data_IF_933284406537
#
_entry.id   IF_933284406537
#
_cell.length_a   1.000
_cell.length_b   1.000
_cell.length_c   1.000
_cell.angle_alpha   90.00
_cell.angle_beta   90.00
_cell.angle_gamma   90.00
#
_symmetry.space_group_name_H-M   'P 1'
#
loop_
_entity.id
_entity.type
_entity.pdbx_description
1 polymer ?
#
# COMPACT_ATOMS: atom_id res chain seq x y z
N UNK A 1 3.89 -23.05 0.61
CA UNK A 1 4.20 -22.94 -0.69
C UNK A 1 4.80 -24.94 -0.35
N UNK A 2 3.75 -25.54 -1.93
CA UNK A 2 4.16 -26.59 -1.32
C UNK A 2 5.30 -27.80 -2.70
N UNK A 3 5.56 -27.29 -3.65
CA UNK A 3 6.54 -27.62 -4.05
C UNK A 3 7.51 -26.89 -4.81
N UNK A 4 8.46 -27.36 -4.68
CA UNK A 4 9.97 -26.44 -4.89
C UNK A 4 10.08 -26.19 -6.69
N UNK A 5 10.16 -24.08 -6.59
CA UNK A 5 10.25 -24.16 -7.95
C UNK A 5 11.32 -24.47 -8.60
N UNK A 6 12.85 -25.16 -8.37
CA UNK A 6 13.62 -25.35 -9.49
C UNK A 6 13.62 -27.01 -9.21
N UNK A 7 13.04 -27.83 -8.75
CA UNK A 7 13.19 -28.93 -8.39
C UNK A 7 11.64 -29.81 -8.91
N UNK A 8 10.72 -29.26 -8.67
CA UNK A 8 9.32 -29.81 -7.85
C UNK A 8 8.88 -30.78 -6.88
N UNK A 9 9.88 -31.17 -6.28
CA UNK A 9 10.13 -31.22 -4.88
C UNK A 9 9.10 -31.25 -3.80
N UNK A 10 8.38 -32.17 -3.13
CA UNK A 10 7.84 -31.17 -2.20
C UNK A 10 8.84 -30.70 -0.86
N UNK A 11 8.01 -29.46 -0.52
CA UNK A 11 8.96 -28.49 0.92
C UNK A 11 8.27 -29.35 2.11
N UNK A 12 9.40 -29.14 3.15
CA UNK A 12 9.26 -29.39 4.25
C UNK A 12 9.64 -27.70 4.79
N UNK A 13 8.73 -27.69 5.65
CA UNK A 13 7.96 -26.45 6.48
C UNK A 13 9.11 -26.52 8.19
N UNK A 14 10.55 -26.38 7.89
CA UNK A 14 11.05 -26.04 9.47
C UNK A 14 12.17 -25.24 9.74
N UNK A 15 12.84 -25.17 10.90
CA UNK A 15 13.93 -24.59 11.03
C UNK A 15 15.12 -25.09 10.87
N UNK A 16 16.04 -24.01 9.50
CA UNK A 16 17.43 -24.64 9.58
C UNK A 16 18.36 -24.50 10.57
N UNK A 17 19.31 -25.26 10.20
CA UNK A 17 20.00 -25.21 11.85
C UNK A 17 20.93 -24.05 12.03
N UNK A 18 21.31 -23.34 11.02
CA UNK A 18 21.84 -21.94 11.36
C UNK A 18 20.62 -20.81 11.21
N UNK A 19 19.53 -21.05 11.29
CA UNK A 19 18.78 -19.87 11.10
C UNK A 19 17.86 -20.01 13.17
N UNK A 20 16.59 -19.24 12.40
CA UNK A 20 15.76 -18.66 14.07
C UNK A 20 14.66 -19.05 13.76
N UNK A 21 14.24 -19.12 12.17
CA UNK A 21 13.23 -18.72 12.01
C UNK A 21 12.29 -20.09 10.96
N UNK A 22 11.35 -20.63 11.10
CA UNK A 22 10.86 -21.43 9.99
C UNK A 22 10.75 -20.95 8.53
N UNK A 23 11.23 -22.01 7.86
CA UNK A 23 11.82 -21.59 6.16
C UNK A 23 11.12 -22.95 5.53
N UNK A 24 10.47 -23.02 3.84
CA UNK A 24 9.87 -23.76 2.92
C UNK A 24 11.57 -24.27 2.72
N UNK A 25 12.13 -25.30 2.53
CA UNK A 25 13.19 -26.35 2.21
C UNK A 25 13.07 -27.24 1.71
N UNK A 26 13.90 -27.26 0.21
CA UNK A 26 13.70 -28.46 -0.24
C UNK A 26 14.90 -29.43 -0.15
N UNK A 27 14.67 -30.66 0.47
CA UNK A 27 15.45 -31.72 0.61
C UNK A 27 16.15 -32.57 -0.47
N UNK A 28 15.73 -32.11 -1.80
CA UNK A 28 16.19 -32.79 -3.27
C UNK A 28 17.49 -31.57 -3.70
N UNK A 29 17.26 -30.85 -3.72
CA UNK A 29 17.86 -29.85 -4.10
C UNK A 29 18.81 -28.60 -3.03
N UNK A 30 18.66 -28.61 -1.94
CA UNK A 30 19.10 -28.16 -0.41
C UNK A 30 18.75 -26.58 -0.78
N UNK A 31 17.49 -26.19 -1.35
CA UNK A 31 17.55 -24.90 -1.32
C UNK A 31 16.58 -24.45 -0.52
N UNK A 32 16.66 -23.28 0.29
CA UNK A 32 15.99 -22.22 1.41
C UNK A 32 15.28 -21.66 0.43
N UNK A 33 13.89 -21.30 0.35
CA UNK A 33 13.20 -20.80 -0.33
C UNK A 33 12.55 -19.40 0.66
N UNK A 34 12.97 -18.43 0.86
CA UNK A 34 12.94 -17.32 1.51
C UNK A 34 11.29 -16.43 0.76
N UNK A 35 10.45 -16.66 1.75
CA UNK A 35 9.57 -15.12 1.67
C UNK A 35 10.09 -13.85 2.25
N UNK A 36 9.68 -13.20 0.96
CA UNK A 36 9.96 -11.47 1.53
C UNK A 36 8.43 -10.77 1.58
N UNK A 37 8.74 -9.34 2.74
CA UNK A 37 7.28 -9.09 2.21
C UNK A 37 7.40 -8.12 0.96
N UNK A 38 6.10 -7.80 0.77
CA UNK A 38 5.75 -7.39 -0.58
C UNK A 38 5.78 -5.81 -0.73
N UNK A 39 5.99 -4.98 -1.22
CA UNK A 39 6.20 -3.35 -1.21
C UNK A 39 4.24 -3.20 -1.99
N UNK A 40 3.65 -2.26 -1.39
CA UNK A 40 2.77 -1.90 -2.36
C UNK A 40 2.87 -0.19 -1.81
N UNK A 41 2.99 0.74 -2.81
CA UNK A 41 3.11 2.08 -3.60
C UNK A 41 2.22 2.44 -4.06
N UNK A 42 2.25 3.88 -3.66
CA UNK A 42 0.87 4.52 -4.40
C UNK A 42 0.85 5.93 -4.00
N UNK A 43 -0.02 7.01 -4.33
CA UNK A 43 0.40 8.47 -4.01
C UNK A 43 -1.01 8.98 -3.25
N UNK A 44 -0.73 10.15 -2.75
CA UNK A 44 -1.80 10.75 -2.02
C UNK A 44 -2.55 12.09 -3.24
N UNK A 45 -3.10 11.73 -4.95
CA UNK A 45 -2.88 12.99 -5.57
C UNK A 45 -3.94 14.13 -5.27
N UNK A 46 -3.93 15.46 -4.92
CA UNK A 46 -4.35 16.73 -4.87
C UNK A 46 -4.37 17.59 -5.91
N UNK A 47 -5.39 17.76 -5.21
CA UNK A 47 -6.12 19.18 -6.28
C UNK A 47 -6.41 19.94 -5.51
N UNK A 48 -5.91 21.56 -5.06
CA UNK A 48 -5.79 22.42 -4.79
C UNK A 48 -6.18 21.61 -2.89
N UNK A 49 -7.44 21.53 -2.40
CA UNK A 49 -7.96 21.68 -0.79
C UNK A 49 -8.32 19.46 -0.93
N UNK A 50 -8.52 19.39 -2.41
CA UNK A 50 -9.42 18.01 -2.43
C UNK A 50 -8.07 16.75 -2.60
N UNK A 51 -8.60 15.38 -2.31
CA UNK A 51 -7.78 14.47 -2.25
C UNK A 51 -8.57 13.66 -3.84
N UNK A 52 -8.18 13.15 -4.64
CA UNK A 52 -8.51 11.70 -5.39
C UNK A 52 -8.58 10.63 -4.52
N UNK A 53 -9.76 9.61 -4.26
CA UNK A 53 -9.93 8.93 -4.06
C UNK A 53 -10.15 7.69 -5.79
N UNK A 54 -10.17 6.64 -5.26
CA UNK A 54 -10.39 5.71 -6.27
C UNK A 54 -11.64 4.50 -5.66
N UNK A 55 -12.96 4.01 -6.06
CA UNK A 55 -13.55 3.27 -5.87
C UNK A 55 -13.44 1.60 -6.37
N UNK A 56 -12.75 0.72 -5.45
CA UNK A 56 -12.74 -0.18 -5.94
C UNK A 56 -13.35 -1.11 -7.00
N UNK A 57 -13.02 -2.15 -7.88
CA UNK A 57 -13.83 -2.98 -8.53
C UNK A 57 -13.00 -3.91 -8.60
N UNK A 58 -12.36 -4.59 -7.31
CA UNK A 58 -11.91 -5.79 -6.85
C UNK A 58 -11.85 -5.95 -5.88
N UNK A 59 -11.78 -7.66 -5.33
CA UNK A 59 -11.51 -7.91 -4.11
C UNK A 59 -10.08 -7.88 -3.86
N UNK A 60 -9.91 -7.85 -2.32
CA UNK A 60 -10.69 -7.66 -1.30
C UNK A 60 -11.35 -5.98 -0.86
N UNK A 61 -12.84 -5.64 -0.38
CA UNK A 61 -13.41 -4.46 -0.05
C UNK A 61 -13.86 -3.85 -1.08
N UNK A 62 -14.59 -4.98 -2.40
CA UNK A 62 -15.20 -4.31 -3.74
C UNK A 62 -15.79 -3.30 -3.49
N UNK A 63 -16.24 -2.24 -4.07
CA UNK A 63 -16.88 -0.97 -3.58
C UNK A 63 -16.52 0.14 -2.27
N UNK A 64 -15.55 -0.15 -1.73
CA UNK A 64 -14.68 0.67 -1.24
C UNK A 64 -13.92 1.67 -1.48
N UNK A 65 -13.95 2.90 -1.11
CA UNK A 65 -12.72 3.86 -1.30
C UNK A 65 -11.29 3.63 -1.01
N UNK A 66 -10.45 4.12 -2.22
CA UNK A 66 -8.80 3.94 -1.40
C UNK A 66 -8.34 5.28 -1.88
N UNK A 67 -7.02 5.43 -1.68
CA UNK A 67 -5.97 5.65 -2.38
C UNK A 67 -5.36 4.94 -3.65
N UNK A 68 -4.95 5.55 -4.70
CA UNK A 68 -4.46 4.75 -5.83
C UNK A 68 -3.14 4.21 -5.33
N UNK A 69 -2.93 2.93 -4.98
CA UNK A 69 -1.77 1.77 -4.71
C UNK A 69 -2.41 0.67 -5.32
N UNK A 70 -0.69 0.30 -5.69
CA UNK A 70 -0.42 -1.01 -6.12
C UNK A 70 0.59 -1.87 -5.72
N UNK A 71 0.99 -3.13 -6.12
CA UNK A 71 2.21 -3.98 -5.80
C UNK A 71 3.04 -3.08 -6.51
N UNK A 72 4.61 -2.74 -5.79
CA UNK A 72 5.45 -2.50 -6.65
C UNK A 72 6.13 -4.18 -7.39
N UNK A 73 6.46 -3.57 -8.96
CA UNK A 73 7.23 -4.88 -9.46
C UNK A 73 8.26 -4.54 -9.87
N UNK A 74 8.53 -6.07 -10.20
CA UNK A 74 10.11 -5.85 -10.46
C UNK A 74 10.81 -5.01 -11.70
N UNK A 75 12.09 -3.82 -11.27
CA UNK A 75 12.80 -3.45 -12.53
C UNK A 75 12.07 -1.60 -12.42
N UNK A 76 10.79 -1.18 -11.63
CA UNK A 76 10.93 0.01 -11.07
C UNK A 76 11.01 0.12 -10.00
N UNK A 77 10.91 1.84 -9.58
CA UNK A 77 10.90 2.43 -8.56
C UNK A 77 10.29 2.40 -7.47
N UNK A 78 9.85 2.48 -6.42
CA UNK A 78 8.80 2.94 -5.37
C UNK A 78 8.19 3.89 -5.86
N UNK A 79 8.92 4.89 -6.46
CA UNK A 79 8.27 6.08 -7.23
C UNK A 79 7.22 6.05 -8.24
N UNK A 80 8.24 5.17 -9.58
CA UNK A 80 7.70 4.84 -10.39
C UNK A 80 6.63 3.79 -10.01
N UNK A 81 6.36 2.81 -9.52
CA UNK A 81 5.07 2.17 -8.75
C UNK A 81 3.67 2.93 -8.43
N UNK A 82 4.12 4.39 -7.73
CA UNK A 82 3.54 5.31 -7.13
C UNK A 82 2.38 5.84 -8.55
N UNK A 83 3.64 6.01 -9.13
CA UNK A 83 3.07 6.81 -10.44
C UNK A 83 1.97 6.34 -11.50
N UNK A 84 2.88 4.65 -11.85
CA UNK A 84 2.14 3.66 -12.40
C UNK A 84 0.53 3.31 -12.14
N UNK A 85 0.55 2.77 -10.76
CA UNK A 85 -0.63 2.93 -10.16
C UNK A 85 -2.05 3.44 -10.12
N UNK A 86 -1.49 5.20 -9.83
CA UNK A 86 -2.25 6.45 -10.14
C UNK A 86 -2.93 6.35 -11.89
N UNK A 87 -1.57 5.84 -12.52
CA UNK A 87 -2.01 6.18 -14.02
C UNK A 87 -3.26 4.94 -14.29
N UNK A 88 -3.03 3.88 -13.96
CA UNK A 88 -3.70 2.52 -14.06
C UNK A 88 -4.89 2.83 -13.35
N UNK A 89 -5.36 2.70 -12.25
CA UNK A 89 -6.37 2.87 -11.26
C UNK A 89 -7.29 4.55 -11.59
N UNK A 90 -6.99 5.32 -11.89
CA UNK A 90 -7.77 6.94 -12.07
C UNK A 90 -7.08 7.28 -13.18
N UNK A 91 -6.76 6.95 -14.33
CA UNK A 91 -6.12 7.74 -15.77
C UNK A 91 -5.58 8.91 -15.09
N UNK A 92 -5.04 9.29 -14.27
CA UNK A 92 -4.64 10.57 -13.46
C UNK A 92 -2.97 10.87 -13.38
N UNK A 93 -3.08 11.70 -13.71
CA UNK A 93 -1.33 12.33 -13.99
C UNK A 93 -1.08 13.22 -12.82
N UNK A 94 0.25 12.66 -12.41
CA UNK A 94 0.45 13.31 -10.77
C UNK A 94 2.50 14.03 -10.66
N UNK A 95 2.05 14.55 -10.36
CA UNK A 95 3.85 15.44 -9.79
C UNK A 95 4.05 14.99 -8.30
N UNK A 96 4.94 14.29 -8.63
CA UNK A 96 5.40 13.72 -7.41
C UNK A 96 6.30 14.32 -6.34
N UNK A 97 5.63 14.52 -5.18
CA UNK A 97 6.52 15.50 -4.06
C UNK A 97 7.40 14.81 -3.31
N UNK A 98 7.60 14.08 -2.44
CA UNK A 98 7.92 13.03 -1.03
C UNK A 98 7.63 12.14 -1.07
N UNK A 99 8.12 11.23 -0.49
CA UNK A 99 7.45 9.91 0.50
C UNK A 99 6.89 10.57 2.01
N UNK A 100 5.23 10.21 1.47
CA UNK A 100 4.75 11.00 2.85
C UNK A 100 4.30 10.16 4.34
N UNK A 101 4.14 8.24 3.56
CA UNK A 101 4.07 7.25 5.24
C UNK A 101 4.34 6.52 4.50
N UNK A 102 5.59 5.50 5.58
CA UNK A 102 5.39 3.92 5.77
C UNK A 102 4.98 3.43 6.44
N UNK A 103 4.37 2.48 6.33
CA UNK A 103 3.37 1.65 7.00
C UNK A 103 4.10 0.14 6.89
N UNK A 104 4.36 -0.71 7.93
CA UNK A 104 4.27 -2.17 7.89
C UNK A 104 3.31 -2.78 8.46
N UNK A 105 2.87 -4.06 8.26
CA UNK A 105 1.99 -4.49 8.04
C UNK A 105 2.30 -6.21 8.44
N UNK A 106 2.98 -6.61 9.07
CA UNK A 106 3.93 -7.79 9.14
C UNK A 106 2.77 -9.05 9.54
N UNK A 107 1.09 -9.13 9.47
CA UNK A 107 0.16 -9.88 9.79
C UNK A 107 -0.20 -10.52 8.12
N UNK A 108 0.24 -9.32 7.41
CA UNK A 108 0.19 -10.10 5.57
C UNK A 108 1.46 -9.81 4.52
N UNK A 109 2.93 -9.29 6.05
CA UNK A 109 3.94 -9.18 5.08
C UNK A 109 3.65 -8.09 3.60
N UNK A 110 3.51 -6.80 4.53
CA UNK A 110 3.21 -5.95 3.58
C UNK A 110 4.36 -4.75 3.78
N UNK A 111 4.55 -3.60 2.81
CA UNK A 111 5.35 -2.43 3.20
C UNK A 111 4.58 -1.88 2.46
N UNK A 112 3.34 -0.51 3.14
CA UNK A 112 2.84 0.60 1.81
C UNK A 112 3.40 1.83 2.08
N UNK A 113 4.05 2.15 1.25
CA UNK A 113 4.49 3.63 0.78
C UNK A 113 3.79 4.57 0.01
N UNK A 114 3.12 5.36 0.75
CA UNK A 114 2.59 6.36 0.06
C UNK A 114 3.05 7.96 -0.47
N UNK A 115 3.17 8.53 -1.70
CA UNK A 115 3.96 9.81 -1.52
C UNK A 115 2.84 10.80 -2.06
N UNK A 116 3.11 11.97 -1.61
CA UNK A 116 2.73 13.26 -1.64
C UNK A 116 2.49 13.61 -2.75
N UNK A 117 1.55 13.94 -3.42
CA UNK A 117 1.28 14.30 -4.85
C UNK A 117 0.83 15.54 -5.14
N UNK A 118 1.00 15.94 -6.25
CA UNK A 118 0.05 16.87 -7.32
C UNK A 118 -0.56 16.81 -8.33
N UNK A 119 -1.87 16.93 -8.80
CA UNK A 119 -2.43 16.67 -10.23
C UNK A 119 -2.30 17.55 -11.17
N UNK A 120 -1.66 17.04 -11.91
CA UNK A 120 -1.42 18.04 -13.43
C UNK A 120 -2.50 18.44 -13.93
N UNK A 121 -4.03 17.63 -13.96
CA UNK A 121 -5.05 18.36 -14.15
C UNK A 121 -5.87 17.13 -13.62
N UNK A 122 -7.17 17.85 -14.42
CA UNK A 122 -8.77 17.09 -13.89
C UNK A 122 -9.19 16.28 -14.56
N UNK A 123 -8.48 16.13 -16.14
CA UNK A 123 -9.08 14.61 -17.30
C UNK A 123 -8.82 13.16 -16.28
N UNK A 124 -9.09 12.89 -15.02
CA UNK A 124 -8.99 11.63 -14.48
C UNK A 124 -10.34 10.70 -15.03
N UNK A 125 -10.05 9.66 -15.00
CA UNK A 125 -11.66 8.81 -15.35
C UNK A 125 -11.03 7.57 -14.33
N UNK A 126 -11.99 6.54 -13.84
CA UNK A 126 -11.32 5.08 -13.75
C UNK A 126 -10.92 4.22 -14.46
N UNK A 127 -10.15 3.59 -13.93
CA UNK A 127 -9.47 2.93 -14.67
C UNK A 127 -10.20 1.48 -14.33
N UNK A 128 -9.49 0.62 -15.13
CA UNK A 128 -9.98 -1.00 -15.32
C UNK A 128 -10.37 -1.71 -14.01
N UNK A 129 -9.79 -0.99 -13.38
CA UNK A 129 -9.84 -1.98 -11.27
C UNK A 129 -10.57 -0.80 -10.96
N UNK A 130 -11.41 0.05 -10.94
CA UNK A 130 -11.62 1.47 -9.91
C UNK A 130 -13.34 1.33 -10.82
N UNK A 131 -14.38 1.55 -10.16
CA UNK A 131 -15.79 1.47 -10.15
C UNK A 131 -16.00 3.16 -10.79
N UNK A 132 -15.33 4.11 -9.84
CA UNK A 132 -15.60 5.33 -9.67
C UNK A 132 -13.94 6.10 -9.46
N UNK A 133 -13.83 7.39 -9.60
CA UNK A 133 -13.01 8.20 -9.09
C UNK A 133 -13.55 9.80 -8.80
N UNK A 134 -12.98 10.06 -7.56
CA UNK A 134 -13.99 11.55 -7.16
C UNK A 134 -12.57 12.24 -6.14
N UNK A 135 -12.26 13.72 -6.51
CA UNK A 135 -12.05 13.98 -5.34
C UNK A 135 -12.68 14.67 -4.25
N UNK A 136 -12.31 14.56 -3.08
CA UNK A 136 -12.85 15.15 -1.65
C UNK A 136 -12.62 15.58 -1.07
N UNK A 137 -12.91 16.48 -0.33
CA UNK A 137 -12.44 17.61 0.57
C UNK A 137 -12.48 16.78 2.08
N UNK A 138 -11.89 16.97 3.12
CA UNK A 138 -11.28 16.59 4.52
C UNK A 138 -12.66 15.96 5.27
N UNK A 139 -13.91 17.29 4.92
CA UNK A 139 -15.30 16.69 5.22
C UNK A 139 -16.41 15.68 4.40
N UNK A 140 -15.87 15.92 3.09
CA UNK A 140 -16.60 14.72 2.38
C UNK A 140 -16.15 13.45 2.46
N UNK A 141 -15.01 13.21 2.72
CA UNK A 141 -13.99 12.09 2.86
C UNK A 141 -15.18 10.77 2.99
N UNK A 142 -15.59 9.67 2.76
CA UNK A 142 -16.52 8.80 3.44
C UNK A 142 -15.64 7.62 4.29
N UNK A 143 -15.09 8.44 4.86
CA UNK A 143 -14.56 7.35 6.48
C UNK A 143 -14.98 6.36 6.58
N UNK A 144 -15.91 5.75 6.60
CA UNK A 144 -16.55 4.42 6.79
C UNK A 144 -16.38 3.42 6.04
N UNK A 145 -16.52 3.60 4.58
CA UNK A 145 -16.38 3.36 2.98
C UNK A 145 -15.02 3.76 2.72
N UNK A 146 -13.72 3.99 3.41
CA UNK A 146 -12.16 3.48 3.09
C UNK A 146 -12.18 2.28 3.56
N UNK A 147 -11.50 1.60 2.44
CA UNK A 147 -10.94 -0.06 2.44
C UNK A 147 -10.04 -0.63 3.21
N UNK A 148 -8.85 0.43 3.68
CA UNK A 148 -8.17 -0.17 4.45
C UNK A 148 -7.53 0.40 5.92
N UNK A 149 -7.23 0.31 6.80
CA UNK A 149 -6.39 0.79 7.68
C UNK A 149 -5.43 1.63 7.08
N UNK A 150 -4.52 1.64 6.59
CA UNK A 150 -3.21 2.16 5.80
C UNK A 150 -3.63 3.33 5.07
N UNK A 151 -5.06 3.37 4.42
CA UNK A 151 -5.44 4.58 3.71
C UNK A 151 -6.16 5.96 4.76
N UNK A 152 -6.79 5.29 5.46
CA UNK A 152 -7.08 5.55 6.60
C UNK A 152 -6.40 6.88 7.68
N UNK A 153 -5.22 5.67 7.58
CA UNK A 153 -3.86 6.62 8.78
C UNK A 153 -3.38 7.38 7.65
N UNK A 154 -3.18 7.11 6.89
CA UNK A 154 -2.49 8.19 5.97
C UNK A 154 -2.90 9.49 5.35
N UNK A 155 -4.43 9.09 5.38
CA UNK A 155 -5.32 10.60 4.80
C UNK A 155 -5.56 11.43 6.26
N UNK A 156 -5.54 10.39 7.74
CA UNK A 156 -5.24 11.14 8.87
C UNK A 156 -3.98 11.91 9.11
N UNK A 157 -2.99 11.37 9.19
CA UNK A 157 -1.71 12.22 9.15
C UNK A 157 -1.54 12.92 7.90
N UNK A 158 -2.13 13.05 6.40
CA UNK A 158 -1.96 13.76 5.82
C UNK A 158 -2.54 15.34 6.39
N UNK A 159 -4.03 14.96 6.91
CA UNK A 159 -4.92 16.49 7.24
C UNK A 159 -4.69 16.91 8.41
N UNK A 160 -3.54 16.30 9.44
CA UNK A 160 -2.87 16.61 10.53
C UNK A 160 -1.81 17.04 10.36
N UNK A 161 -1.31 17.05 9.45
CA UNK A 161 0.14 17.98 8.64
C UNK A 161 -0.40 19.40 7.97
N UNK A 162 -1.34 19.21 7.29
CA UNK A 162 -2.47 20.84 6.67
C UNK A 162 -2.18 21.57 8.08
N UNK A 163 -3.29 20.87 9.23
CA UNK A 163 -3.39 21.53 10.34
C UNK A 163 -2.32 22.13 10.99
N UNK A 164 -0.88 21.38 10.75
CA UNK A 164 0.36 21.99 11.40
C UNK A 164 0.93 22.72 10.70
N UNK A 165 0.63 22.81 9.21
CA UNK A 165 1.15 23.49 8.24
C UNK A 165 2.35 23.14 7.75
N UNK A 166 3.27 22.22 8.16
CA UNK A 166 4.52 21.11 7.92
C UNK A 166 3.99 19.77 7.58
N UNK A 167 4.71 19.11 6.23
CA UNK A 167 4.23 18.15 6.17
C UNK A 167 5.78 17.59 6.69
N UNK A 168 5.63 16.25 7.24
CA UNK A 168 7.03 15.17 7.54
C UNK A 168 6.45 13.63 7.20
N UNK A 169 7.85 13.18 7.22
CA UNK A 169 7.44 11.80 7.19
C UNK A 169 6.96 10.84 8.41
N UNK A 170 5.66 10.49 7.61
CA UNK A 170 4.99 9.27 8.62
C UNK A 170 5.66 7.84 8.90
N UNK A 171 6.27 7.25 9.63
CA UNK A 171 5.87 5.75 9.92
C UNK A 171 5.59 4.95 10.92
N UNK A 172 4.87 3.62 10.98
CA UNK A 172 4.20 2.85 11.94
C UNK A 172 4.07 1.49 11.18
N UNK A 173 3.19 0.70 12.39
CA UNK A 173 2.53 -0.27 12.02
C UNK A 173 1.23 -0.71 11.77
N UNK A 174 0.72 -1.12 11.39
CA UNK A 174 -0.47 -1.70 11.25
C UNK A 174 -1.18 -2.65 11.64
N UNK A 175 -1.07 -2.52 13.26
CA UNK A 175 -1.59 -4.33 13.83
C UNK A 175 -3.15 -4.45 14.41
N UNK A 176 -2.94 -6.11 14.20
CA UNK A 176 -4.40 -6.56 14.68
C UNK A 176 -4.35 -6.36 15.67
N UNK A 177 -5.72 -5.91 16.30
CA UNK A 177 -6.41 -5.57 18.03
C UNK A 177 -7.99 -6.51 17.55
N UNK A 178 -8.31 -6.63 18.84
CA UNK A 178 -9.51 -7.58 18.87
C UNK A 178 -10.90 -6.65 17.97
N UNK A 179 -10.80 -5.24 18.09
CA UNK A 179 -11.88 -4.44 17.29
C UNK A 179 -11.27 -4.69 15.95
N UNK A 180 -10.10 -4.70 15.01
CA UNK A 180 -9.99 -4.62 13.77
C UNK A 180 -8.31 -4.72 13.53
N UNK A 181 -8.02 -3.69 13.08
CA UNK A 181 -6.84 -3.16 12.79
C UNK A 181 -6.41 -1.41 13.06
N UNK A 182 -5.75 -1.40 13.82
CA UNK A 182 -5.13 -0.26 13.93
C UNK A 182 -3.86 0.04 14.07
N UNK A 183 -3.70 1.56 13.57
CA UNK A 183 -2.00 1.87 13.60
C UNK A 183 -1.28 2.52 14.60
N UNK A 184 -0.32 2.10 14.66
CA UNK A 184 0.64 2.69 15.82
C UNK A 184 1.58 3.29 15.51
N UNK A 185 1.82 4.36 15.79
CA UNK A 185 3.09 5.49 14.49
C UNK A 185 4.48 4.58 15.88
N UNK A 186 5.30 5.29 15.04
CA UNK A 186 6.52 4.94 15.47
C UNK A 186 6.74 5.87 16.43
N UNK A 187 7.03 6.11 17.88
CA UNK A 187 7.30 6.66 18.24
C UNK A 187 9.10 6.62 18.07
N UNK A 188 9.65 8.18 17.65
CA UNK A 188 10.63 8.38 17.77
C UNK A 188 11.55 9.64 18.87
#
# INVERSE_FOLDING_TARGET
MKYCCYCRAVLIYEIPADDNRHRYICQSCDTIHYQNPKIVAGCIPVWEDKILLCKRAIEPRYGYWTLPAGFMELGETSLEAGIRETLEEANARVDVEELFAVFSLPHVGQVYMMFRSRLIDLNFSPGAESLDVKLFKEADIPWNELAFTTIRASLRCYFEDIKQGAFSLHTGDIVKTEAGYDFVPTLI
#
